data_IF_670975275870
#
_entry.id   IF_670975275870
#
_cell.length_a   1.000
_cell.length_b   1.000
_cell.length_c   1.000
_cell.angle_alpha   90.00
_cell.angle_beta   90.00
_cell.angle_gamma   90.00
#
_symmetry.space_group_name_H-M   'P 1'
#
loop_
_entity.id
_entity.type
_entity.pdbx_description
1 polymer ?
#
# COMPACT_ATOMS: atom_id res chain seq x y z
N UNK A 1 -27.39 -2.33 -1.88
CA UNK A 1 -26.24 -2.28 -1.12
C UNK A 1 -25.62 -3.35 -1.29
N UNK A 2 -24.49 -3.50 -1.70
CA UNK A 2 -23.59 -4.75 -1.37
C UNK A 2 -22.67 -4.85 -0.62
N UNK A 3 -22.62 -5.86 0.38
CA UNK A 3 -22.21 -5.26 1.81
C UNK A 3 -20.85 -5.51 2.05
N UNK A 4 -20.40 -6.24 0.66
CA UNK A 4 -18.68 -6.05 1.07
C UNK A 4 -17.84 -5.16 0.04
N UNK A 5 -17.27 -4.15 0.32
CA UNK A 5 -16.57 -2.66 -0.52
C UNK A 5 -15.03 -3.37 -1.16
N UNK A 6 -15.02 -4.88 -1.34
CA UNK A 6 -14.02 -5.26 -2.21
C UNK A 6 -13.34 -5.27 -3.19
N UNK A 7 -12.60 -5.30 -3.99
CA UNK A 7 -11.91 -4.97 -5.13
C UNK A 7 -11.49 -6.05 -6.04
N UNK A 8 -12.03 -6.27 -6.82
CA UNK A 8 -11.46 -7.57 -8.10
C UNK A 8 -10.42 -8.07 -7.98
N UNK A 9 -9.62 -8.94 -7.84
CA UNK A 9 -8.13 -9.12 -8.04
C UNK A 9 -8.03 -8.90 -9.47
N UNK A 10 -8.96 -9.60 -10.10
CA UNK A 10 -8.76 -9.50 -11.97
C UNK A 10 -8.28 -7.71 -12.26
N UNK A 11 -9.28 -6.94 -11.75
CA UNK A 11 -9.05 -5.53 -12.08
C UNK A 11 -7.63 -4.84 -10.74
N UNK A 12 -7.16 -5.76 -10.08
CA UNK A 12 -5.85 -5.41 -9.54
C UNK A 12 -4.61 -5.37 -10.48
N UNK A 13 -4.46 -6.23 -11.13
CA UNK A 13 -3.05 -6.68 -11.94
C UNK A 13 -2.63 -6.10 -13.13
N UNK A 14 -3.69 -4.83 -13.60
CA UNK A 14 -2.97 -4.00 -14.39
C UNK A 14 -2.31 -2.93 -14.32
N UNK A 15 -3.03 -2.53 -12.88
CA UNK A 15 -2.32 -1.05 -12.35
C UNK A 15 -1.07 -1.26 -11.83
N UNK A 16 -1.26 -2.75 -10.77
CA UNK A 16 0.38 -3.29 -10.03
C UNK A 16 1.05 -3.63 -10.95
N UNK A 17 0.97 -4.38 -12.27
CA UNK A 17 1.72 -4.29 -13.37
C UNK A 17 2.56 -3.18 -13.64
N UNK A 18 1.77 -1.65 -13.75
CA UNK A 18 2.21 -0.89 -14.33
C UNK A 18 3.11 0.10 -13.14
N UNK A 19 2.43 -0.35 -12.10
CA UNK A 19 3.05 0.26 -10.85
C UNK A 19 4.49 -0.51 -10.62
N UNK A 20 4.65 -1.62 -11.00
CA UNK A 20 6.30 -2.28 -10.56
C UNK A 20 7.06 -2.21 -11.86
N UNK A 21 6.57 -2.13 -13.48
CA UNK A 21 7.00 -1.24 -14.24
C UNK A 21 7.79 -0.04 -14.01
N UNK A 22 7.09 0.99 -13.30
CA UNK A 22 7.73 2.11 -12.94
C UNK A 22 9.24 2.01 -11.49
N UNK A 23 8.41 1.36 -10.49
CA UNK A 23 9.56 1.08 -9.67
C UNK A 23 10.82 0.42 -10.37
N UNK A 24 10.55 -0.49 -11.11
CA UNK A 24 11.84 -1.49 -11.81
C UNK A 24 12.38 0.04 -12.28
N UNK A 25 12.19 0.72 -13.31
CA UNK A 25 13.03 1.78 -13.95
C UNK A 25 13.69 2.31 -13.28
N UNK A 26 12.48 3.36 -12.05
CA UNK A 26 13.34 4.14 -10.90
C UNK A 26 14.84 3.27 -10.16
N UNK A 27 14.11 2.21 -9.81
CA UNK A 27 15.54 1.24 -8.93
C UNK A 27 16.52 0.85 -9.66
N UNK A 28 16.39 0.80 -11.41
CA UNK A 28 17.34 0.77 -12.23
C UNK A 28 18.45 1.81 -12.64
N UNK A 29 17.84 3.25 -12.15
CA UNK A 29 18.08 4.33 -11.95
C UNK A 29 18.75 5.18 -10.52
N UNK A 30 18.67 3.56 -9.44
CA UNK A 30 19.26 3.77 -8.23
C UNK A 30 18.21 5.04 -7.73
N UNK A 31 16.91 4.95 -7.93
CA UNK A 31 16.03 6.46 -7.36
C UNK A 31 14.96 5.40 -6.55
N UNK A 32 15.35 5.80 -5.12
CA UNK A 32 14.19 5.03 -4.38
C UNK A 32 12.73 6.12 -4.24
N UNK A 33 11.71 5.74 -4.29
CA UNK A 33 9.95 6.75 -4.17
C UNK A 33 10.59 7.06 -2.71
N UNK A 34 10.51 6.50 -1.90
CA UNK A 34 10.16 6.78 -0.68
C UNK A 34 9.06 8.17 -0.05
N UNK A 35 7.99 7.87 0.68
CA UNK A 35 6.49 8.88 0.58
C UNK A 35 6.20 8.75 2.02
N UNK A 36 6.87 9.91 2.55
CA UNK A 36 6.47 10.57 3.84
C UNK A 36 5.01 11.00 3.83
N UNK A 37 3.99 11.29 4.68
CA UNK A 37 3.40 12.77 4.96
C UNK A 37 2.02 12.85 5.21
N UNK A 38 1.61 12.29 6.57
CA UNK A 38 0.23 12.67 7.26
C UNK A 38 -1.19 12.01 6.40
N UNK A 39 -1.80 11.59 7.69
CA UNK A 39 -3.51 11.13 6.95
C UNK A 39 -4.17 12.41 7.68
N UNK A 40 -4.85 12.87 6.88
CA UNK A 40 -6.10 13.47 7.18
C UNK A 40 -6.95 12.86 6.91
N UNK A 41 -7.96 12.57 7.82
CA UNK A 41 -9.32 11.60 8.05
C UNK A 41 -10.45 12.90 7.98
N UNK A 42 -11.47 12.53 6.63
CA UNK A 42 -12.52 13.24 6.62
C UNK A 42 -13.19 12.35 5.38
N UNK A 43 -14.69 11.98 5.96
CA UNK A 43 -15.73 11.57 6.53
C UNK A 43 -16.60 10.53 6.13
N UNK A 44 -17.30 9.78 7.55
CA UNK A 44 -18.14 8.92 7.35
C UNK A 44 -19.23 9.42 6.56
N UNK A 45 -19.82 8.40 5.96
CA UNK A 45 -21.60 8.64 5.39
C UNK A 45 -21.57 8.84 3.87
N UNK A 46 -22.08 7.71 2.78
CA UNK A 46 -23.19 7.15 2.33
C UNK A 46 -22.74 6.59 0.87
N UNK A 47 -23.52 5.34 1.49
CA UNK A 47 -23.34 4.04 0.55
C UNK A 47 -23.78 4.39 -0.95
N UNK A 48 -22.93 4.21 -2.16
CA UNK A 48 -22.92 3.63 -3.53
C UNK A 48 -21.49 3.84 -4.03
N UNK A 49 -21.41 2.28 -4.78
CA UNK A 49 -20.56 1.71 -5.85
C UNK A 49 -19.23 2.73 -6.17
N UNK A 50 -18.18 2.17 -5.43
CA UNK A 50 -16.69 1.75 -5.57
C UNK A 50 -16.22 2.89 -6.58
N UNK A 51 -15.40 3.63 -5.68
CA UNK A 51 -14.26 4.47 -6.39
C UNK A 51 -12.93 3.79 -6.09
N UNK A 52 -12.03 3.91 -7.01
CA UNK A 52 -11.12 3.76 -7.39
C UNK A 52 -9.86 4.60 -6.64
N UNK A 53 -9.43 4.45 -5.51
CA UNK A 53 -8.38 4.96 -4.61
C UNK A 53 -7.17 3.78 -5.19
N UNK A 54 -7.05 4.10 -6.43
CA UNK A 54 -5.31 3.71 -6.18
C UNK A 54 -4.16 5.06 -6.05
N UNK A 55 -3.07 4.60 -5.17
CA UNK A 55 -2.34 5.19 -5.04
C UNK A 55 -0.93 5.09 -3.64
N UNK A 56 0.21 5.04 -4.36
CA UNK A 56 1.37 4.34 -3.31
C UNK A 56 1.78 4.52 -1.81
N UNK A 57 0.66 4.88 -1.12
CA UNK A 57 0.35 5.95 -0.41
C UNK A 57 -0.56 6.57 -0.93
N UNK A 58 -2.07 6.78 -0.80
CA UNK A 58 -3.18 6.48 -1.52
C UNK A 58 -4.04 8.33 -1.81
N UNK A 59 -2.52 8.89 -2.35
CA UNK A 59 -2.27 10.47 -2.70
C UNK A 59 -0.85 10.22 -3.94
N UNK A 60 -0.23 9.62 -3.45
CA UNK A 60 0.78 9.50 -4.87
C UNK A 60 0.60 8.78 -5.95
N UNK A 61 -0.72 8.05 -6.69
CA UNK A 61 -0.73 7.75 -7.91
C UNK A 61 -1.76 8.80 -8.93
N UNK A 62 -0.89 9.01 -9.94
CA UNK A 62 -2.14 10.21 -10.90
C UNK A 62 -2.95 8.79 -11.89
N UNK A 63 -4.43 8.75 -11.63
CA UNK A 63 -4.96 8.51 -12.55
C UNK A 63 -5.41 9.19 -13.94
N UNK A 64 -5.06 9.11 -15.57
CA UNK A 64 -5.33 10.04 -16.50
C UNK A 64 -7.00 9.74 -16.78
N UNK A 65 -7.22 10.95 -17.43
CA UNK A 65 -8.50 10.76 -17.53
C UNK A 65 -8.76 10.51 -18.97
N UNK A 66 -9.99 9.61 -19.26
CA UNK A 66 -9.77 9.22 -20.90
C UNK A 66 -11.06 9.84 -22.05
N UNK A 67 -12.14 10.43 -21.24
CA UNK A 67 -13.03 11.57 -21.69
C UNK A 67 -13.17 12.98 -21.07
N UNK A 68 -12.57 14.02 -21.26
CA UNK A 68 -12.53 15.13 -21.32
C UNK A 68 -14.19 15.91 -20.42
N UNK A 69 -15.14 15.30 -21.38
CA UNK A 69 -16.84 15.18 -20.90
C UNK A 69 -16.92 15.51 -19.55
N UNK A 70 -16.30 14.44 -18.73
CA UNK A 70 -16.44 14.12 -17.53
C UNK A 70 -16.27 15.38 -16.66
N UNK A 71 -15.32 16.60 -16.99
CA UNK A 71 -14.99 17.74 -16.74
C UNK A 71 -16.20 18.70 -16.75
N UNK A 72 -17.08 18.58 -17.85
CA UNK A 72 -18.48 19.49 -18.36
C UNK A 72 -19.23 19.05 -17.09
N UNK A 73 -19.67 17.67 -16.96
CA UNK A 73 -20.46 16.81 -15.98
C UNK A 73 -20.31 17.01 -14.95
N UNK A 74 -19.38 17.69 -14.52
CA UNK A 74 -18.93 17.68 -12.94
C UNK A 74 -18.69 19.47 -12.77
N UNK A 75 -18.98 20.37 -13.55
CA UNK A 75 -18.69 21.51 -13.69
C UNK A 75 -20.64 22.02 -13.52
N UNK A 76 -21.51 21.45 -14.19
CA UNK A 76 -22.62 21.54 -14.26
C UNK A 76 -23.37 20.88 -13.01
N UNK A 77 -22.42 19.83 -12.26
CA UNK A 77 -23.40 19.22 -11.20
C UNK A 77 -22.78 20.22 -9.67
N UNK A 78 -21.86 20.67 -10.14
CA UNK A 78 -21.02 22.00 -8.99
C UNK A 78 -21.87 23.27 -9.38
N UNK A 79 -22.43 23.57 -10.12
CA UNK A 79 -23.19 24.72 -10.78
C UNK A 79 -24.67 24.57 -10.75
N UNK A 80 -25.07 23.99 -11.07
CA UNK A 80 -27.03 23.68 -10.96
C UNK A 80 -27.57 22.95 -10.29
N UNK A 81 -26.57 21.51 -9.97
CA UNK A 81 -27.64 20.42 -9.86
C UNK A 81 -27.36 19.68 -8.13
N UNK A 82 -25.65 19.88 -7.83
CA UNK A 82 -25.50 19.23 -6.00
C UNK A 82 -24.50 19.67 -6.05
N UNK A 83 -24.06 21.07 -5.73
CA UNK A 83 -22.60 22.22 -5.54
C UNK A 83 -21.85 20.80 -4.05
N UNK A 84 -20.92 20.75 -3.88
CA UNK A 84 -20.07 19.86 -2.90
C UNK A 84 -20.33 21.01 -2.04
N UNK A 85 -19.96 20.05 -1.12
CA UNK A 85 -19.76 20.96 0.83
C UNK A 85 -18.00 21.74 0.36
N UNK A 86 -18.44 23.17 1.10
CA UNK A 86 -16.81 23.51 0.88
C UNK A 86 -17.36 24.90 2.17
N UNK A 87 -15.78 25.02 2.22
CA UNK A 87 -15.50 26.04 3.06
C UNK A 87 -15.03 27.35 2.63
N UNK A 88 -15.72 28.38 2.73
CA UNK A 88 -15.35 29.25 1.99
C UNK A 88 -14.15 30.46 3.52
N UNK A 89 -13.10 31.00 3.26
CA UNK A 89 -12.28 31.57 3.60
C UNK A 89 -12.02 32.67 3.01
N UNK A 90 -11.34 33.66 3.45
CA UNK A 90 -11.23 35.28 3.08
C UNK A 90 -10.24 34.94 1.94
N UNK A 91 -9.54 34.24 1.89
CA UNK A 91 -8.28 33.36 0.01
C UNK A 91 -8.58 32.80 -0.45
N UNK A 92 -9.69 31.79 0.20
CA UNK A 92 -10.19 30.82 -0.95
C UNK A 92 -11.01 29.83 -0.37
N UNK A 93 -11.49 29.18 -1.25
CA UNK A 93 -12.83 28.20 -1.34
C UNK A 93 -11.96 27.00 -1.22
N UNK A 94 -12.42 26.11 -0.19
CA UNK A 94 -11.70 24.77 0.35
C UNK A 94 -13.07 23.58 -0.18
N UNK A 95 -13.07 23.04 -0.91
CA UNK A 95 -14.17 21.97 -1.61
C UNK A 95 -13.95 20.45 -1.15
N UNK A 96 -14.58 19.60 -0.86
CA UNK A 96 -14.59 18.32 -0.75
C UNK A 96 -14.46 17.86 -1.54
N UNK A 97 -13.45 16.99 -2.04
CA UNK A 97 -13.47 16.18 -3.08
C UNK A 97 -14.63 14.97 -3.76
N UNK A 98 -14.48 15.64 -5.03
CA UNK A 98 -15.64 14.35 -5.74
C UNK A 98 -14.95 13.42 -6.09
N UNK A 99 -15.75 11.81 -6.26
CA UNK A 99 -15.75 10.69 -6.84
C UNK A 99 -15.52 11.24 -8.26
N UNK A 100 -14.22 10.98 -9.01
CA UNK A 100 -14.13 11.08 -10.38
C UNK A 100 -14.34 9.76 -10.92
N UNK A 101 -15.10 9.39 -11.89
CA UNK A 101 -15.48 8.24 -12.71
C UNK A 101 -14.14 7.04 -13.08
N UNK A 102 -14.72 6.02 -13.25
CA UNK A 102 -13.45 5.28 -13.90
C UNK A 102 -13.12 5.42 -15.11
N UNK A 103 -11.24 5.12 -15.36
CA UNK A 103 -10.65 5.13 -16.40
C UNK A 103 -10.07 4.40 -16.55
N UNK A 104 -10.18 3.82 -17.87
CA UNK A 104 -9.53 3.16 -18.37
C UNK A 104 -7.47 3.28 -18.37
N UNK A 105 -7.20 4.50 -17.94
CA UNK A 105 -6.47 4.21 -18.11
C UNK A 105 -5.48 3.53 -16.69
N UNK A 106 -4.13 3.83 -16.94
CA UNK A 106 -3.19 2.66 -15.70
C UNK A 106 -2.69 4.05 -14.90
N UNK A 107 -2.51 4.11 -13.68
CA UNK A 107 -1.91 4.78 -12.82
C UNK A 107 -0.38 4.91 -13.29
N UNK A 108 -0.11 6.55 -12.55
CA UNK A 108 1.16 6.68 -12.83
C UNK A 108 1.75 7.30 -12.07
N UNK A 109 3.29 6.67 -11.20
CA UNK A 109 3.80 7.19 -9.92
C UNK A 109 4.06 8.43 -10.09
N UNK A 110 4.07 9.68 -8.99
CA UNK A 110 3.81 10.99 -9.02
C UNK A 110 4.40 10.92 -7.76
N UNK A 111 4.48 12.49 -7.42
CA UNK A 111 4.96 12.66 -6.20
C UNK A 111 6.70 12.01 -5.79
N UNK A 112 7.52 12.95 -6.26
CA UNK A 112 9.21 12.40 -6.23
C UNK A 112 9.75 13.25 -5.14
N UNK A 113 8.72 14.10 -4.61
CA UNK A 113 9.49 14.94 -3.06
C UNK A 113 9.81 14.70 -2.27
N UNK A 114 10.02 13.51 -1.66
CA UNK A 114 10.67 12.70 -1.14
C UNK A 114 11.55 11.88 -1.39
N UNK A 115 11.79 11.58 -2.65
CA UNK A 115 13.06 10.69 -3.22
C UNK A 115 14.12 10.47 -2.48
N UNK A 116 14.70 9.72 -2.30
CA UNK A 116 16.19 9.43 -2.12
C UNK A 116 16.84 8.62 -3.20
N UNK A 117 17.83 9.13 -3.45
CA UNK A 117 19.51 8.22 -3.99
C UNK A 117 19.77 7.40 -3.36
N UNK A 118 20.29 6.10 -4.10
CA UNK A 118 21.26 5.06 -3.35
C UNK A 118 22.82 5.43 -3.21
N UNK A 119 23.08 6.97 -3.28
CA UNK A 119 24.57 6.39 -3.57
C UNK A 119 24.64 7.13 -1.90
N UNK A 120 23.86 7.03 -0.68
CA UNK A 120 24.43 7.15 0.64
C UNK A 120 23.99 5.63 1.22
N UNK A 121 24.32 5.07 2.44
CA UNK A 121 23.59 4.29 3.54
C UNK A 121 22.80 5.41 4.01
N UNK A 122 21.59 4.91 3.88
CA UNK A 122 20.28 5.38 4.76
C UNK A 122 19.73 4.78 5.98
N UNK A 123 19.87 4.82 7.14
CA UNK A 123 19.70 4.77 8.55
C UNK A 123 19.19 5.94 9.47
N UNK A 124 18.20 4.77 10.27
CA UNK A 124 17.16 5.81 10.94
C UNK A 124 16.35 7.00 10.83
N UNK A 125 15.95 6.98 9.46
CA UNK A 125 14.86 8.00 8.92
C UNK A 125 13.64 7.23 8.77
N UNK A 126 12.96 8.00 9.46
CA UNK A 126 11.47 7.66 9.04
C UNK A 126 11.28 8.16 7.63
N UNK A 127 10.87 7.45 6.81
CA UNK A 127 10.65 7.71 5.71
C UNK A 127 9.10 7.25 5.11
N UNK A 128 8.63 6.08 5.89
CA UNK A 128 7.70 5.48 5.49
C UNK A 128 6.17 6.10 6.22
N UNK A 129 5.30 5.46 6.23
CA UNK A 129 3.84 6.57 6.96
C UNK A 129 2.92 5.72 7.90
N UNK A 130 3.11 6.01 9.17
CA UNK A 130 2.43 4.93 9.71
C UNK A 130 2.33 3.83 10.24
N UNK A 131 1.34 3.18 9.18
CA UNK A 131 1.21 1.92 9.59
C UNK A 131 1.48 0.96 8.16
N UNK A 132 2.15 1.88 7.37
CA UNK A 132 2.95 1.31 5.38
C UNK A 132 4.51 0.60 5.94
N UNK A 133 4.84 1.16 7.24
CA UNK A 133 5.91 1.19 7.63
C UNK A 133 6.46 -0.53 7.93
N UNK A 134 7.77 -0.55 6.72
CA UNK A 134 8.38 -1.93 6.73
C UNK A 134 9.04 -2.21 8.04
N UNK A 135 9.40 -3.40 8.53
CA UNK A 135 10.09 -3.79 9.88
C UNK A 135 11.83 -2.95 10.05
N UNK A 136 12.39 -2.91 8.84
CA UNK A 136 13.73 -2.16 8.68
C UNK A 136 13.38 -0.52 9.33
N UNK A 137 12.74 0.40 8.48
CA UNK A 137 11.99 1.46 9.18
C UNK A 137 11.78 1.53 11.08
N UNK A 138 10.65 0.42 11.00
CA UNK A 138 10.28 0.28 12.77
C UNK A 138 11.42 0.15 13.84
N UNK A 139 12.19 -0.31 13.08
CA UNK A 139 13.24 -0.63 13.75
C UNK A 139 14.24 0.09 13.53
N UNK A 140 14.31 0.96 12.84
CA UNK A 140 15.45 2.58 12.68
C UNK A 140 16.94 1.86 12.08
N UNK A 141 16.70 0.49 11.54
CA UNK A 141 17.76 -0.37 10.82
C UNK A 141 18.42 0.01 9.69
N UNK A 142 19.65 0.10 8.74
CA UNK A 142 19.73 0.53 7.17
C UNK A 142 18.76 0.17 6.64
N UNK A 143 18.63 1.12 5.31
CA UNK A 143 17.62 0.25 4.50
C UNK A 143 17.69 0.74 2.91
N UNK A 144 16.83 0.76 1.74
CA UNK A 144 17.00 0.47 0.63
C UNK A 144 15.86 0.74 -0.52
N UNK A 145 16.37 0.29 -1.44
CA UNK A 145 15.04 0.34 -2.28
C UNK A 145 13.23 -0.57 -2.38
N UNK A 146 14.08 -1.53 -1.22
CA UNK A 146 13.47 -2.61 -0.81
C UNK A 146 11.84 -1.95 0.26
N UNK A 147 11.82 -1.01 0.64
CA UNK A 147 11.08 -0.16 1.36
C UNK A 147 9.63 -0.15 0.14
N UNK A 148 10.01 0.41 -1.05
CA UNK A 148 9.14 0.70 -2.15
C UNK A 148 8.34 -0.69 -2.58
N UNK A 149 9.11 -1.98 -2.40
CA UNK A 149 8.50 -3.47 -2.34
C UNK A 149 8.01 -3.63 -1.84
N UNK A 150 8.09 -3.62 -0.50
CA UNK A 150 7.29 -3.76 1.14
C UNK A 150 5.94 -2.56 0.47
N UNK A 151 5.99 -1.63 0.07
CA UNK A 151 4.75 -0.80 0.03
C UNK A 151 3.75 -1.25 -0.88
N UNK A 152 4.55 -1.77 -2.28
CA UNK A 152 3.72 -2.97 -3.53
C UNK A 152 2.92 -3.49 -2.50
N UNK A 153 2.99 -4.36 -1.02
CA UNK A 153 2.26 -5.56 -0.59
C UNK A 153 1.21 -4.81 0.02
N UNK A 154 1.23 -3.66 0.73
CA UNK A 154 0.53 -2.84 1.71
C UNK A 154 -0.80 -2.29 0.93
N UNK A 155 -0.03 -1.19 -0.59
CA UNK A 155 -0.84 -1.06 -1.46
C UNK A 155 -1.74 -1.87 -2.02
N UNK A 156 -1.25 -3.10 -2.46
CA UNK A 156 -2.41 -4.09 -3.06
C UNK A 156 -3.20 -4.36 -2.24
N UNK A 157 -3.04 -5.09 -1.06
CA UNK A 157 -3.47 -5.19 0.30
C UNK A 157 -4.39 -4.23 0.43
N UNK A 158 -4.20 -2.71 0.58
CA UNK A 158 -5.52 -2.30 0.78
C UNK A 158 -6.62 -1.35 -0.43
N UNK A 159 -6.20 -1.37 -1.86
CA UNK A 159 -6.87 -1.66 -2.51
C UNK A 159 -7.90 -2.71 -2.40
N UNK A 160 -7.32 -4.45 -2.30
CA UNK A 160 -8.38 -5.34 -2.40
C UNK A 160 -9.69 -5.21 -1.33
N UNK A 161 -8.77 -5.49 0.23
CA UNK A 161 -10.09 -4.94 1.21
C UNK A 161 -10.41 -3.66 1.42
N UNK A 162 -9.56 -2.78 1.27
CA UNK A 162 -10.48 -1.53 1.44
C UNK A 162 -9.89 -0.35 2.76
N UNK A 163 -8.99 -1.72 3.77
CA UNK A 163 -8.14 -1.13 4.67
C UNK A 163 -6.56 -1.84 4.43
N UNK A 164 -5.70 -1.54 5.62
CA UNK A 164 -4.62 -1.58 5.69
C UNK A 164 -4.79 -3.14 5.99
N UNK A 165 -3.24 -3.97 5.88
CA UNK A 165 -3.06 -4.68 6.40
C UNK A 165 -3.00 -5.39 7.89
N UNK A 166 -2.44 -4.81 8.46
CA UNK A 166 -1.58 -4.55 9.67
C UNK A 166 -2.00 -2.99 10.43
N UNK A 167 -2.95 -3.07 11.37
CA UNK A 167 -4.00 -1.94 12.28
C UNK A 167 -2.87 -1.23 12.80
N UNK A 168 -1.41 -1.81 13.84
CA UNK A 168 -0.61 -0.83 14.04
C UNK A 168 -1.25 0.08 15.16
N UNK A 169 -2.47 -0.21 15.76
CA UNK A 169 -2.49 1.17 16.50
C UNK A 169 -3.38 0.60 17.90
N UNK A 170 -2.83 1.18 18.74
CA UNK A 170 -3.43 0.97 20.30
C UNK A 170 -5.01 1.50 20.34
N UNK A 171 -5.90 1.66 21.46
CA UNK A 171 -7.22 1.76 21.81
C UNK A 171 -7.44 3.22 21.86
N UNK A 172 -6.50 4.35 21.79
CA UNK A 172 -6.84 5.52 21.86
C UNK A 172 -6.45 5.77 20.19
N UNK A 173 -6.32 5.15 19.29
CA UNK A 173 -6.19 4.94 17.75
C UNK A 173 -4.66 5.50 17.02
N UNK A 174 -3.58 5.61 18.45
CA UNK A 174 -2.37 6.35 18.29
C UNK A 174 -1.52 4.89 17.51
N UNK A 175 -0.48 5.91 16.60
CA UNK A 175 0.02 4.16 16.17
C UNK A 175 0.92 3.76 17.34
N UNK A 176 1.01 2.34 17.34
CA UNK A 176 2.15 1.14 18.53
C UNK A 176 2.70 0.38 17.65
N UNK A 177 4.02 0.48 17.41
CA UNK A 177 4.86 -0.25 17.21
C UNK A 177 5.60 -1.54 17.56
N UNK A 178 4.89 -1.50 19.01
CA UNK A 178 5.05 -3.23 19.33
C UNK A 178 3.51 -3.67 18.97
N UNK A 179 2.47 -3.28 18.75
CA UNK A 179 1.50 -3.24 18.00
C UNK A 179 1.34 -4.34 16.14
N UNK A 180 2.45 -3.01 15.71
CA UNK A 180 2.63 -3.44 14.43
C UNK A 180 3.61 -4.78 14.21
N UNK A 181 4.49 -5.22 14.98
CA UNK A 181 5.86 -6.15 15.36
C UNK A 181 5.17 -6.59 15.55
N UNK A 182 4.18 -6.89 16.69
CA UNK A 182 3.27 -8.43 16.83
C UNK A 182 2.08 -8.68 15.68
N UNK A 183 1.77 -8.09 14.85
CA UNK A 183 0.43 -8.26 13.85
C UNK A 183 1.62 -9.11 12.30
N UNK A 184 3.04 -8.56 12.56
CA UNK A 184 3.87 -8.83 11.61
C UNK A 184 4.81 -10.48 11.59
N UNK A 185 5.25 -10.69 12.86
CA UNK A 185 5.40 -11.93 13.80
C UNK A 185 3.56 -13.38 13.43
N UNK A 186 2.74 -12.45 13.55
CA UNK A 186 1.69 -13.23 13.16
C UNK A 186 1.65 -13.78 11.96
N UNK A 187 1.40 -12.83 10.78
CA UNK A 187 1.90 -12.83 9.45
C UNK A 187 2.75 -13.57 9.11
N UNK A 188 4.10 -13.42 9.47
CA UNK A 188 5.04 -13.54 8.57
C UNK A 188 6.21 -14.81 9.54
N UNK A 189 5.49 -15.40 10.94
CA UNK A 189 6.54 -15.87 11.94
C UNK A 189 7.58 -15.24 12.36
N UNK A 190 8.26 -15.28 13.20
CA UNK A 190 9.31 -14.79 14.19
C UNK A 190 10.59 -14.14 13.00
N UNK A 191 11.25 -13.45 13.03
CA UNK A 191 12.41 -12.47 12.57
C UNK A 191 13.55 -13.27 12.87
N UNK A 192 14.12 -13.62 11.60
CA UNK A 192 15.72 -14.35 12.10
C UNK A 192 16.55 -13.51 12.77
N UNK A 193 17.70 -14.14 13.19
CA UNK A 193 18.43 -13.74 14.27
C UNK A 193 19.19 -12.44 13.53
N UNK A 194 19.14 -12.48 12.92
CA UNK A 194 20.52 -12.03 11.76
C UNK A 194 19.92 -10.33 11.21
N UNK A 195 18.58 -10.49 11.28
CA UNK A 195 18.07 -9.08 10.58
C UNK A 195 17.64 -8.36 12.93
N UNK A 196 17.64 -8.89 13.55
CA UNK A 196 17.40 -8.50 14.86
C UNK A 196 18.90 -7.89 14.83
N UNK A 197 20.04 -8.60 14.27
CA UNK A 197 21.45 -8.19 15.09
C UNK A 197 21.82 -6.46 13.79
N UNK A 198 20.88 -6.18 13.09
CA UNK A 198 20.90 -5.26 12.21
C UNK A 198 20.43 -3.96 12.84
N UNK A 199 19.89 -3.77 13.80
CA UNK A 199 19.78 -2.39 14.78
C UNK A 199 19.44 -2.84 16.47
N UNK A 200 20.49 -2.47 17.05
CA UNK A 200 19.96 -1.77 18.51
C UNK A 200 18.53 -1.67 19.14
N UNK A 201 17.91 -1.23 17.81
CA UNK A 201 16.13 -0.75 18.54
C UNK A 201 15.52 -2.20 18.72
N UNK A 202 16.45 -3.11 17.59
CA UNK A 202 15.57 -4.79 18.18
C UNK A 202 15.04 -5.22 19.79
N UNK A 203 16.08 -4.74 20.54
CA UNK A 203 16.56 -5.53 21.93
C UNK A 203 14.94 -4.30 22.78
N UNK A 204 14.76 -3.37 22.24
CA UNK A 204 13.38 -3.33 22.91
C UNK A 204 12.43 -3.68 22.87
N UNK A 205 12.27 -4.76 21.64
CA UNK A 205 10.91 -5.88 21.68
C UNK A 205 11.66 -7.47 21.96
N UNK A 206 12.64 -7.82 21.00
CA UNK A 206 13.41 -8.56 21.33
C UNK A 206 14.23 -9.04 22.65
N UNK A 207 14.47 -10.42 23.05
CA UNK A 207 15.74 -10.45 23.91
C UNK A 207 16.84 -10.95 22.96
N UNK A 208 17.76 -11.09 23.75
CA UNK A 208 19.31 -11.34 23.31
C UNK A 208 19.06 -12.60 22.99
N UNK A 209 18.09 -13.64 23.12
CA UNK A 209 17.87 -14.88 22.41
C UNK A 209 16.96 -14.83 21.22
N UNK A 210 16.70 -13.61 20.55
CA UNK A 210 16.23 -13.19 19.66
C UNK A 210 14.39 -13.96 19.65
N UNK A 211 14.12 -13.79 21.26
CA UNK A 211 12.88 -13.81 21.82
C UNK A 211 11.92 -12.90 21.95
N UNK A 212 10.77 -12.93 21.44
CA UNK A 212 9.50 -11.46 21.79
C UNK A 212 9.74 -11.42 23.20
N UNK A 213 9.95 -10.11 23.59
CA UNK A 213 9.60 -9.97 25.48
C UNK A 213 8.11 -9.57 25.89
N UNK A 214 7.14 -10.33 24.87
CA UNK A 214 5.59 -10.24 25.26
C UNK A 214 5.41 -8.71 25.87
N UNK A 215 5.31 -7.85 24.98
CA UNK A 215 5.82 -6.28 25.25
C UNK A 215 4.04 -6.06 25.02
N UNK A 216 3.52 -7.20 23.93
CA UNK A 216 1.64 -7.28 23.63
C UNK A 216 1.77 -8.71 23.26
N UNK A 217 1.03 -9.04 23.24
CA UNK A 217 -0.05 -10.49 22.65
C UNK A 217 0.26 -10.63 21.81
N UNK A 218 1.14 -11.79 20.76
CA UNK A 218 1.26 -11.74 19.45
C UNK A 218 -0.86 -12.34 18.63
N UNK A 219 -1.29 -11.78 18.40
CA UNK A 219 -2.35 -11.73 17.75
C UNK A 219 -2.74 -12.78 17.30
N UNK A 220 -3.93 -13.84 17.01
CA UNK A 220 -4.03 -15.59 16.02
C UNK A 220 -4.68 -14.95 15.22
N UNK A 221 -4.10 -14.11 14.26
CA UNK A 221 -4.22 -13.73 13.10
C UNK A 221 -3.24 -14.54 11.69
N UNK A 222 -4.04 -14.90 10.48
CA UNK A 222 -2.75 -15.31 9.18
C UNK A 222 -3.44 -14.15 8.22
N UNK A 223 -2.99 -14.26 6.87
CA UNK A 223 -2.92 -13.86 5.99
C UNK A 223 -4.34 -14.40 4.95
N UNK A 224 -4.64 -15.78 5.40
CA UNK A 224 -5.98 -16.27 5.06
C UNK A 224 -6.95 -16.07 5.87
N UNK A 225 -6.66 -15.83 6.71
CA UNK A 225 -8.20 -15.28 7.65
C UNK A 225 -8.51 -13.49 7.92
N UNK A 226 -7.19 -13.00 7.47
CA UNK A 226 -7.60 -11.88 7.06
C UNK A 226 -8.33 -11.44 5.49
N UNK A 227 -7.56 -12.86 5.02
CA UNK A 227 -8.06 -12.63 3.59
C UNK A 227 -9.80 -13.17 2.84
N UNK A 228 -10.38 -13.38 4.10
CA UNK A 228 -11.75 -13.37 4.04
C UNK A 228 -12.90 -12.55 3.81
N UNK A 229 -13.58 -13.19 2.66
CA UNK A 229 -14.77 -11.96 2.22
C UNK A 229 -13.81 -11.23 0.49
N UNK A 230 -12.60 -11.44 0.57
CA UNK A 230 -11.58 -11.49 -1.15
C UNK A 230 -12.82 -11.84 -2.27
N UNK A 231 -12.60 -11.51 -3.20
CA UNK A 231 -13.37 -12.10 -4.24
C UNK A 231 -12.51 -11.97 -5.37
N UNK A 232 -12.85 -13.09 -6.16
CA UNK A 232 -11.90 -13.27 -7.49
C UNK A 232 -11.41 -14.36 -7.63
N UNK A 233 -10.54 -14.72 -9.14
CA UNK A 233 -10.26 -15.38 -9.65
C UNK A 233 -8.74 -16.15 -8.43
N UNK A 234 -8.09 -16.86 -8.15
CA UNK A 234 -7.31 -17.21 -7.58
C UNK A 234 -6.80 -16.44 -6.22
N UNK A 235 -7.36 -16.33 -5.33
CA UNK A 235 -6.86 -15.63 -4.03
C UNK A 235 -5.83 -16.03 -3.37
N UNK A 236 -5.68 -17.42 -3.60
CA UNK A 236 -4.38 -17.88 -2.98
C UNK A 236 -3.15 -17.64 -3.95
N UNK A 237 -3.17 -17.80 -5.13
CA UNK A 237 -1.86 -16.53 -6.10
C UNK A 237 -1.84 -15.22 -5.39
N UNK A 238 -2.89 -14.48 -5.37
CA UNK A 238 -2.74 -13.62 -4.54
C UNK A 238 -2.12 -13.57 -3.32
N UNK A 239 -2.25 -14.00 -2.13
CA UNK A 239 -1.56 -14.83 -0.73
C UNK A 239 -0.11 -14.79 -1.06
N UNK A 240 0.41 -16.16 -2.24
CA UNK A 240 1.17 -16.47 -2.43
C UNK A 240 2.25 -15.25 -2.96
N UNK A 241 2.04 -14.20 -3.93
CA UNK A 241 2.70 -13.03 -4.70
C UNK A 241 2.88 -12.33 -2.95
N UNK A 242 1.92 -12.01 -1.94
CA UNK A 242 2.48 -11.44 -0.71
C UNK A 242 3.16 -11.48 -0.25
N UNK A 243 3.37 -12.90 -0.02
CA UNK A 243 4.29 -13.70 0.95
C UNK A 243 5.88 -13.70 0.49
N UNK A 244 5.26 -13.35 -1.04
CA UNK A 244 7.05 -13.32 -1.18
C UNK A 244 7.63 -11.69 -1.13
N UNK A 245 6.65 -10.83 -0.94
CA UNK A 245 7.36 -9.18 -0.25
C UNK A 245 7.20 -9.26 1.02
N UNK A 246 6.36 -9.82 1.85
CA UNK A 246 6.26 -10.24 3.31
C UNK A 246 7.72 -10.73 4.06
N UNK A 247 8.78 -9.73 3.74
CA UNK A 247 9.58 -10.68 4.29
C UNK A 247 10.91 -9.90 5.16
N UNK A 248 10.92 -10.54 6.21
CA UNK A 248 11.74 -9.73 7.17
C UNK A 248 13.37 -9.46 6.39
N UNK A 249 13.86 -10.45 6.01
CA UNK A 249 14.93 -9.72 5.39
C UNK A 249 15.03 -8.81 4.10
N UNK A 250 14.85 -7.62 3.78
CA UNK A 250 14.49 -7.09 2.74
C UNK A 250 15.27 -7.22 1.38
N UNK A 251 16.61 -7.76 1.39
CA UNK A 251 16.77 -9.31 0.49
C UNK A 251 16.43 -9.56 -0.07
N UNK A 252 15.50 -10.35 0.54
CA UNK A 252 14.75 -11.68 0.68
C UNK A 252 13.89 -11.35 -0.33
N UNK A 253 12.87 -10.34 -0.81
CA UNK A 253 11.91 -9.79 -1.30
C UNK A 253 12.48 -9.71 -3.08
N UNK A 254 11.68 -10.08 -3.74
CA UNK A 254 12.22 -9.92 -4.94
C UNK A 254 11.99 -8.21 -5.77
N UNK A 255 13.10 -7.99 -6.73
CA UNK A 255 12.55 -7.13 -7.47
C UNK A 255 11.82 -6.49 -7.90
N UNK A 256 11.31 -5.27 -8.27
CA UNK A 256 10.41 -4.73 -8.86
C UNK A 256 10.00 -5.49 -10.20
N UNK A 257 11.13 -6.07 -11.08
CA UNK A 257 10.83 -6.59 -12.29
C UNK A 257 10.43 -7.78 -11.84
N UNK A 258 11.45 -8.44 -11.35
CA UNK A 258 10.89 -10.06 -11.14
C UNK A 258 9.21 -10.25 -10.72
N UNK A 259 8.71 -9.19 -9.47
CA UNK A 259 7.07 -9.75 -8.75
C UNK A 259 6.34 -9.45 -10.87
N UNK A 260 6.57 -8.18 -11.40
CA UNK A 260 6.15 -8.27 -12.81
C UNK A 260 6.20 -9.53 -13.17
N UNK A 261 6.47 -10.49 -13.55
CA UNK A 261 6.39 -11.54 -13.52
C UNK A 261 5.97 -13.06 -12.98
N UNK A 262 5.68 -12.50 -11.79
CA UNK A 262 5.34 -13.27 -10.82
C UNK A 262 3.78 -14.18 -11.62
N UNK A 263 3.78 -15.47 -11.23
CA UNK A 263 2.74 -16.21 -12.12
C UNK A 263 1.11 -15.76 -11.84
N UNK A 264 0.50 -15.57 -10.10
CA UNK A 264 -0.35 -15.01 -10.18
C UNK A 264 -0.40 -13.30 -11.20
N UNK A 265 0.37 -12.46 -10.87
CA UNK A 265 0.35 -11.43 -11.81
C UNK A 265 0.63 -11.61 -13.37
N UNK A 266 0.90 -13.01 -13.89
CA UNK A 266 0.86 -13.32 -15.35
C UNK A 266 -0.66 -14.03 -16.00
N UNK A 267 -0.86 -14.69 -14.90
CA UNK A 267 -2.41 -15.04 -15.80
C UNK A 267 -3.47 -14.88 -16.17
N UNK A 268 -3.95 -15.01 -16.93
CA UNK A 268 -4.79 -14.19 -17.97
C UNK A 268 -4.19 -13.55 -19.15
N UNK A 269 -2.87 -13.04 -19.07
CA UNK A 269 -2.44 -12.56 -20.20
C UNK A 269 -2.02 -13.00 -21.51
N UNK A 270 -2.65 -14.20 -21.90
CA UNK A 270 -2.40 -14.99 -22.82
C UNK A 270 -3.60 -14.73 -23.56
N UNK A 271 -5.12 -15.17 -22.85
CA UNK A 271 -6.36 -15.41 -23.07
C UNK A 271 -7.10 -14.42 -24.02
N UNK A 272 -7.05 -13.46 -24.42
CA UNK A 272 -7.34 -12.14 -25.14
C UNK A 272 -6.80 -12.51 -27.45
N UNK A 273 -5.86 -13.10 -27.01
CA UNK A 273 -6.04 -13.47 -28.42
C UNK A 273 -6.07 -14.78 -28.96
N UNK A 274 -7.14 -15.43 -28.70
CA UNK A 274 -7.89 -16.81 -28.71
C UNK A 274 -9.67 -16.77 -28.80
N UNK A 275 -10.67 -15.71 -29.24
CA UNK A 275 -11.68 -15.58 -29.66
C UNK A 275 -11.63 -15.30 -31.13
N UNK A 276 -11.86 -16.73 -32.10
CA UNK A 276 -12.27 -16.97 -33.51
C UNK A 276 -13.63 -16.84 -33.17
#
# INVERSE_FOLDING_TARGET
>A
MRPNNTFDLELLKPPLRQILAGLDYLHRLDIIHTGKLLLTRKSLLSGLLTVIKIDLQTRNLLLGIDDTSVFSVFEEAETEYQPCPRKVLEDRTIYVSRRVPFSSRLPIITDFGEVRLRDEAHIGEDIMPDVYRAPEIILRSEWDIWVDIWSVAMVSWDIVKGHTIFKARNDEKLLDDRLHLAEMIAIMGPPPKEFLERSQTSLIYWDENGQWRGLTPIPDISLETLADGIEGEDVAGFLSFLRRILRWLPEERPTAGELMFDPWLMEGLGKFGQSK
#
